data_IF_755363297523
#
_entry.id   IF_755363297523
#
_cell.length_a   1.000
_cell.length_b   1.000
_cell.length_c   1.000
_cell.angle_alpha   90.00
_cell.angle_beta   90.00
_cell.angle_gamma   90.00
#
_symmetry.space_group_name_H-M   'P 1'
#
loop_
_entity.id
_entity.type
_entity.pdbx_description
1 polymer ?
#
# COMPACT_ATOMS: atom_id res chain seq x y z
N UNK A 1 -23.51 -0.66 -7.55
CA UNK A 1 -23.24 0.11 -6.98
C UNK A 1 -21.77 0.53 -7.75
N UNK A 2 -21.62 1.65 -8.18
CA UNK A 2 -19.92 1.54 -8.64
C UNK A 2 -19.33 2.16 -7.30
N UNK A 3 -17.94 1.18 -6.94
CA UNK A 3 -17.41 1.34 -5.64
C UNK A 3 -15.94 2.68 -6.67
N UNK A 4 -16.16 3.71 -5.44
CA UNK A 4 -14.62 4.83 -6.14
C UNK A 4 -13.59 4.07 -6.06
N UNK A 5 -12.79 2.90 -5.16
CA UNK A 5 -11.84 2.24 -5.57
C UNK A 5 -12.09 0.88 -5.61
N UNK A 6 -11.15 0.09 -6.36
CA UNK A 6 -11.79 -1.06 -6.65
C UNK A 6 -10.42 -1.98 -6.40
N UNK A 7 -10.12 -2.73 -5.71
CA UNK A 7 -9.60 -3.87 -5.44
C UNK A 7 -9.53 -5.24 -6.20
N UNK A 8 -8.46 -5.39 -7.50
CA UNK A 8 -8.85 -6.56 -8.17
C UNK A 8 -8.05 -8.01 -8.05
N UNK A 9 -8.29 -9.27 -6.51
CA UNK A 9 -7.37 -10.07 -6.50
C UNK A 9 -7.48 -11.17 -7.02
N UNK A 10 -6.53 -11.73 -7.81
CA UNK A 10 -7.26 -12.80 -8.69
C UNK A 10 -6.92 -14.23 -7.49
N UNK A 11 -7.51 -14.98 -7.81
CA UNK A 11 -7.96 -16.25 -6.98
C UNK A 11 -6.73 -17.02 -8.00
N UNK A 12 -6.24 -17.97 -6.86
CA UNK A 12 -5.23 -18.48 -6.92
C UNK A 12 -5.16 -19.71 -6.60
N UNK A 13 -5.93 -21.09 -7.06
CA UNK A 13 -5.81 -22.26 -6.18
C UNK A 13 -4.52 -23.12 -6.01
N UNK A 14 -3.25 -22.84 -6.17
CA UNK A 14 -2.17 -23.12 -6.04
C UNK A 14 -1.69 -22.28 -4.54
N UNK A 15 -1.28 -22.90 -3.51
CA UNK A 15 -0.96 -22.13 -2.62
C UNK A 15 1.00 -23.12 -2.21
N UNK A 16 1.45 -21.71 -2.02
CA UNK A 16 3.36 -23.32 -1.78
C UNK A 16 3.22 -22.57 -0.21
N UNK A 17 3.28 -24.08 0.35
CA UNK A 17 3.75 -24.09 1.84
C UNK A 17 4.96 -23.08 2.62
N UNK A 18 6.00 -23.18 1.31
CA UNK A 18 7.17 -23.08 1.70
C UNK A 18 7.00 -21.42 1.25
N UNK A 19 6.27 -20.83 1.01
CA UNK A 19 6.09 -19.22 1.20
C UNK A 19 5.23 -18.59 1.85
N UNK A 20 4.72 -19.24 2.95
CA UNK A 20 3.72 -19.55 4.01
C UNK A 20 4.69 -19.06 5.04
N UNK A 21 5.99 -19.69 5.27
CA UNK A 21 7.28 -19.35 6.27
C UNK A 21 8.18 -18.44 5.85
N UNK A 22 8.36 -18.19 4.20
CA UNK A 22 9.03 -17.17 4.16
C UNK A 22 8.22 -15.71 4.37
N UNK A 23 6.96 -16.00 4.22
CA UNK A 23 6.11 -14.67 4.10
C UNK A 23 5.93 -14.21 5.72
N UNK A 24 6.44 -14.75 6.90
CA UNK A 24 6.31 -14.21 8.19
C UNK A 24 7.66 -13.38 8.18
N UNK A 25 8.91 -13.84 7.56
CA UNK A 25 9.92 -12.77 7.84
C UNK A 25 9.28 -11.67 7.38
N UNK A 26 9.93 -12.03 5.64
CA UNK A 26 8.74 -10.65 4.56
C UNK A 26 7.96 -9.85 5.33
N UNK A 27 6.94 -9.75 6.12
CA UNK A 27 6.09 -9.42 6.44
C UNK A 27 6.21 -8.46 7.79
N UNK A 28 7.71 -8.77 8.24
CA UNK A 28 8.39 -8.06 9.42
C UNK A 28 8.90 -7.07 8.36
N UNK A 29 10.35 -7.70 7.50
CA UNK A 29 10.87 -6.22 6.61
C UNK A 29 10.17 -5.19 5.70
N UNK A 30 8.17 -6.14 5.19
CA UNK A 30 7.84 -4.81 4.50
C UNK A 30 6.88 -4.06 5.43
N UNK A 31 6.59 -4.24 6.28
CA UNK A 31 6.01 -3.81 8.01
C UNK A 31 7.20 -2.66 7.99
N UNK A 32 8.88 -3.15 8.49
CA UNK A 32 9.55 -1.46 8.85
C UNK A 32 9.75 -0.51 7.47
N UNK A 33 9.92 -1.52 5.88
CA UNK A 33 9.65 -0.39 5.08
C UNK A 33 8.25 0.51 5.05
N UNK A 34 7.32 -0.07 5.49
CA UNK A 34 5.88 0.72 5.54
C UNK A 34 5.89 1.95 6.84
N UNK A 35 6.07 1.16 7.85
CA UNK A 35 6.32 2.48 8.82
C UNK A 35 7.08 3.30 8.17
N UNK A 36 8.09 3.46 8.04
CA UNK A 36 9.02 4.38 7.63
C UNK A 36 8.60 5.19 6.61
N UNK A 37 7.86 4.78 5.73
CA UNK A 37 7.32 5.54 4.34
C UNK A 37 5.78 6.20 5.18
N UNK A 38 5.41 5.43 6.03
CA UNK A 38 4.32 5.91 7.08
C UNK A 38 4.07 7.25 7.03
N UNK A 39 5.34 7.66 7.82
CA UNK A 39 5.77 8.78 8.33
C UNK A 39 5.71 9.89 7.84
N UNK A 40 6.52 10.01 6.25
CA UNK A 40 6.18 10.84 5.70
C UNK A 40 4.88 10.94 4.76
N UNK A 41 4.01 9.90 4.86
CA UNK A 41 3.09 9.95 4.02
C UNK A 41 1.80 10.93 5.55
N UNK A 42 2.04 10.48 6.28
CA UNK A 42 1.47 11.44 7.44
C UNK A 42 2.31 12.93 7.28
N UNK A 43 3.23 12.95 7.62
CA UNK A 43 3.84 14.19 6.97
C UNK A 43 2.94 15.13 5.52
N UNK A 44 2.33 14.46 4.72
CA UNK A 44 1.80 14.85 3.62
C UNK A 44 0.75 14.71 3.19
N UNK A 45 -0.21 14.02 4.08
CA UNK A 45 -1.39 13.80 4.55
C UNK A 45 -1.72 15.17 5.34
N UNK A 46 -1.07 15.79 6.05
CA UNK A 46 -1.07 16.70 7.46
C UNK A 46 -1.10 18.45 6.70
N UNK A 47 0.02 18.18 5.41
CA UNK A 47 0.11 19.37 4.19
C UNK A 47 -0.88 19.06 3.29
N UNK A 48 -1.52 18.20 3.02
CA UNK A 48 -2.87 18.18 2.25
C UNK A 48 -4.23 18.60 2.82
N UNK A 49 -4.15 18.40 4.32
CA UNK A 49 -5.46 18.46 4.55
C UNK A 49 -5.44 19.97 4.92
N UNK A 50 -4.26 21.12 5.22
CA UNK A 50 -3.89 22.51 5.10
C UNK A 50 -4.72 22.96 3.49
N UNK A 51 -3.48 22.30 2.82
CA UNK A 51 -4.06 22.43 1.13
C UNK A 51 -5.18 22.61 0.96
N UNK A 52 -6.20 21.74 1.39
CA UNK A 52 -7.51 21.74 0.97
C UNK A 52 -8.33 22.82 1.73
N UNK A 53 -8.20 22.89 3.20
CA UNK A 53 -8.25 23.56 4.18
C UNK A 53 -8.27 25.01 3.52
N UNK A 54 -7.11 25.58 2.77
CA UNK A 54 -7.09 26.99 2.22
C UNK A 54 -7.67 27.68 0.76
N UNK A 55 -7.27 26.47 -0.08
CA UNK A 55 -7.43 26.21 -1.46
C UNK A 55 -8.89 25.24 -2.15
N UNK A 56 -9.32 25.05 -0.75
CA UNK A 56 -10.73 24.24 -1.28
C UNK A 56 -10.25 22.67 -2.22
N UNK A 57 -9.03 22.62 -2.90
CA UNK A 57 -8.93 21.80 -3.89
C UNK A 57 -7.79 20.58 -3.38
N UNK A 58 -7.38 19.20 -3.82
CA UNK A 58 -6.38 18.66 -3.72
C UNK A 58 -5.09 18.90 -4.46
N UNK A 59 -3.78 19.19 -3.61
CA UNK A 59 -2.86 19.02 -4.46
C UNK A 59 -1.75 17.80 -5.18
N UNK A 60 -2.15 18.03 -6.34
CA UNK A 60 -1.74 16.55 -6.82
C UNK A 60 -0.57 15.59 -6.65
N UNK A 61 0.39 16.46 -6.14
CA UNK A 61 1.63 16.36 -5.95
C UNK A 61 1.73 15.28 -4.16
N UNK A 62 0.96 15.70 -3.84
CA UNK A 62 0.68 15.01 -2.21
C UNK A 62 -0.12 13.90 -2.60
N UNK A 63 -0.95 13.95 -2.99
CA UNK A 63 -2.16 13.44 -3.51
C UNK A 63 -1.26 11.99 -4.39
N UNK A 64 -0.66 12.07 -5.52
CA UNK A 64 0.12 10.66 -5.99
C UNK A 64 1.24 10.56 -4.99
N UNK A 65 2.05 10.97 -4.35
CA UNK A 65 2.61 10.40 -2.91
C UNK A 65 1.96 9.53 -2.35
N UNK A 66 1.20 10.26 -2.06
CA UNK A 66 -0.05 9.53 -1.02
C UNK A 66 -0.51 7.96 -1.91
N UNK A 67 -0.57 8.19 -2.70
CA UNK A 67 -1.38 6.85 -3.99
C UNK A 67 -0.23 5.67 -3.81
N UNK A 68 1.01 6.44 -4.10
CA UNK A 68 2.15 5.21 -4.48
C UNK A 68 2.38 4.39 -2.49
N UNK A 69 2.28 4.98 -1.85
CA UNK A 69 2.35 4.33 -0.43
C UNK A 69 1.25 3.33 -0.61
N UNK A 70 -0.27 4.11 -0.41
CA UNK A 70 -1.65 2.96 -0.60
C UNK A 70 -0.85 1.89 -1.45
N UNK A 71 -0.76 2.24 -2.61
CA UNK A 71 -0.54 0.58 -3.66
C UNK A 71 0.26 -0.41 -2.95
N UNK A 72 1.69 0.36 -2.51
CA UNK A 72 2.46 -0.60 -1.71
C UNK A 72 1.57 -0.92 -0.83
N UNK A 73 1.26 -0.57 0.23
CA UNK A 73 0.48 -0.69 1.67
C UNK A 73 -0.50 -2.01 1.43
N UNK A 74 -1.17 -1.98 0.09
CA UNK A 74 -2.56 -2.69 0.09
C UNK A 74 -2.03 -3.92 -0.51
N UNK A 75 -0.37 -4.04 -1.33
CA UNK A 75 -0.03 -5.03 -1.67
C UNK A 75 1.24 -6.12 -0.69
N UNK A 76 1.15 -5.05 0.42
CA UNK A 76 1.96 -5.98 1.46
C UNK A 76 1.17 -6.89 2.45
N UNK A 77 -0.31 -5.75 2.45
CA UNK A 77 -1.73 -6.11 3.08
C UNK A 77 -2.06 -7.40 2.43
N UNK A 78 -1.95 -7.40 1.33
CA UNK A 78 -2.74 -8.77 0.43
C UNK A 78 -2.02 -9.75 0.93
N UNK A 79 -0.72 -9.73 0.34
CA UNK A 79 0.74 -10.92 0.84
C UNK A 79 0.45 -11.32 1.99
N UNK A 80 0.13 -10.44 3.33
CA UNK A 80 0.09 -10.80 4.75
C UNK A 80 -1.36 -11.63 5.16
N UNK A 81 -2.06 -11.39 4.45
CA UNK A 81 -3.39 -12.28 4.76
C UNK A 81 -3.54 -13.09 3.98
N UNK A 82 -2.80 -13.54 3.16
CA UNK A 82 -2.59 -14.98 2.19
C UNK A 82 -3.70 -14.48 1.08
N UNK A 83 -4.10 -13.31 0.43
CA UNK A 83 -4.92 -13.12 -0.87
C UNK A 83 -4.25 -13.41 -2.11
N UNK A 84 -2.83 -13.46 -1.93
CA UNK A 84 -2.01 -13.47 -2.78
C UNK A 84 -0.24 -14.43 -2.56
N UNK A 85 -0.16 -15.08 -3.27
CA UNK A 85 1.26 -15.44 -3.14
C UNK A 85 2.42 -14.83 -4.24
N UNK A 86 2.13 -13.86 -4.85
CA UNK A 86 3.35 -13.09 -5.42
C UNK A 86 3.61 -11.86 -4.20
N UNK A 87 5.05 -11.85 -4.35
CA UNK A 87 5.97 -10.89 -3.67
C UNK A 87 6.09 -9.79 -4.20
N UNK A 88 5.49 -8.39 -2.72
CA UNK A 88 4.85 -7.18 -3.30
C UNK A 88 6.90 -6.38 -3.58
N UNK A 89 6.38 -5.51 -4.77
CA UNK A 89 7.32 -4.86 -5.45
C UNK A 89 7.80 -4.14 -4.45
N UNK A 90 9.19 -3.44 -4.28
CA UNK A 90 9.47 -2.48 -2.61
C UNK A 90 9.32 -1.03 -3.28
N UNK A 91 9.18 -0.90 -4.80
CA UNK A 91 8.37 0.31 -5.65
C UNK A 91 7.36 0.43 -5.48
N UNK A 92 6.94 1.96 -4.88
CA UNK A 92 5.59 2.03 -5.18
C UNK A 92 5.29 2.39 -6.96
N UNK A 93 5.99 2.22 -7.44
CA UNK A 93 5.90 2.28 -9.27
C UNK A 93 4.72 0.78 -9.30
N UNK A 94 4.28 0.91 -10.47
CA UNK A 94 3.10 -0.24 -11.33
C UNK A 94 4.10 -1.65 -11.52
#
# INVERSE_FOLDING_TARGET
MAFPTKIDIKYTEKASRLELLIRLVLMFVYGIIAEIWGIFVLVAWILQWFHILFMGRRHKSLENFMKGFWRYWTRVVAYALMLTDERPPISGQA
#
